data_IF_135282079246
#
_entry.id   IF_135282079246
#
_cell.length_a   1.000
_cell.length_b   1.000
_cell.length_c   1.000
_cell.angle_alpha   90.00
_cell.angle_beta   90.00
_cell.angle_gamma   90.00
#
_symmetry.space_group_name_H-M   'P 1'
#
loop_
_entity.id
_entity.type
_entity.pdbx_description
1 polymer ?
#
# COMPACT_ATOMS: atom_id res chain seq x y z
N UNK A 1 -4.27 9.64 -1.69
CA UNK A 1 -3.22 9.37 -1.48
C UNK A 1 -2.07 10.02 -0.69
N UNK A 2 -2.38 11.80 -1.39
CA UNK A 2 -1.35 12.78 -0.77
C UNK A 2 -1.12 12.69 0.63
N UNK A 3 -2.07 12.13 1.55
CA UNK A 3 -2.51 12.51 3.02
C UNK A 3 -1.95 11.75 3.66
N UNK A 4 -2.02 10.30 3.26
CA UNK A 4 -1.49 8.82 3.77
C UNK A 4 -0.02 8.27 3.39
N UNK A 5 0.76 9.14 2.42
CA UNK A 5 1.81 8.90 1.66
C UNK A 5 2.80 10.09 1.24
N UNK A 6 3.79 10.33 1.82
CA UNK A 6 4.90 11.16 1.45
C UNK A 6 4.85 11.45 -0.05
N UNK A 7 4.84 12.88 -0.30
CA UNK A 7 4.84 13.17 -2.04
C UNK A 7 5.69 12.76 -2.94
N UNK A 8 6.70 11.89 -2.72
CA UNK A 8 7.43 11.22 -3.79
C UNK A 8 6.54 9.90 -4.19
N UNK A 9 6.24 9.28 -2.84
CA UNK A 9 5.41 7.79 -3.13
C UNK A 9 3.93 8.65 -3.76
N UNK A 10 3.39 9.12 -3.21
CA UNK A 10 1.81 9.49 -3.90
C UNK A 10 2.19 9.64 -5.32
N UNK A 11 2.37 11.21 -5.59
CA UNK A 11 3.15 11.29 -6.85
C UNK A 11 3.96 10.89 -7.68
N UNK A 12 5.17 9.76 -7.48
CA UNK A 12 5.81 9.23 -8.63
C UNK A 12 5.52 7.70 -8.79
N UNK A 13 6.02 7.35 -7.38
CA UNK A 13 6.47 6.25 -7.09
C UNK A 13 5.37 5.24 -7.54
N UNK A 14 3.61 5.60 -6.87
CA UNK A 14 2.68 4.50 -7.43
C UNK A 14 1.66 4.92 -7.75
N UNK A 15 2.16 5.84 -9.03
CA UNK A 15 1.60 6.28 -10.68
C UNK A 15 2.33 5.53 -11.63
N UNK A 16 3.70 5.32 -11.20
CA UNK A 16 4.74 4.72 -11.86
C UNK A 16 4.29 3.35 -12.15
N UNK A 17 4.28 2.95 -10.52
CA UNK A 17 4.17 1.41 -10.32
C UNK A 17 3.05 0.73 -11.03
N UNK A 18 1.55 1.81 -10.97
CA UNK A 18 0.44 1.65 -12.04
C UNK A 18 0.74 1.20 -13.37
N UNK A 19 1.29 2.26 -13.98
CA UNK A 19 1.16 2.32 -15.24
C UNK A 19 2.07 0.83 -15.85
N UNK A 20 3.00 0.59 -15.27
CA UNK A 20 4.43 0.26 -15.16
C UNK A 20 3.82 -1.48 -15.13
N UNK A 21 2.89 -1.68 -14.37
CA UNK A 21 1.66 -2.50 -13.90
C UNK A 21 0.27 -3.64 -15.05
N UNK A 22 0.06 -2.04 -15.74
CA UNK A 22 -1.02 -1.84 -16.69
C UNK A 22 -0.05 -2.34 -17.70
N UNK A 23 1.19 -1.84 -18.24
CA UNK A 23 1.93 -2.42 -19.13
C UNK A 23 1.99 -3.74 -18.99
N UNK A 24 2.44 -3.94 -18.30
CA UNK A 24 2.74 -5.45 -17.79
C UNK A 24 1.90 -6.71 -17.40
N UNK A 25 0.54 -6.30 -17.37
CA UNK A 25 -0.42 -7.55 -17.86
C UNK A 25 -0.27 -8.82 -18.86
N UNK A 26 -0.61 -8.48 -20.18
CA UNK A 26 -0.15 -9.22 -21.40
C UNK A 26 1.05 -10.30 -21.00
N UNK A 27 1.87 -9.64 -20.29
CA UNK A 27 3.30 -10.39 -20.20
C UNK A 27 3.56 -11.63 -18.72
N UNK A 28 2.63 -10.90 -17.76
CA UNK A 28 1.99 -12.01 -16.76
C UNK A 28 0.98 -12.79 -17.05
N UNK A 29 0.05 -12.24 -17.50
CA UNK A 29 -0.83 -12.80 -17.80
C UNK A 29 -1.22 -13.85 -19.25
N UNK A 30 -0.67 -15.32 -19.13
CA UNK A 30 -0.33 -16.07 -20.04
C UNK A 30 -1.63 -16.95 -20.02
N UNK A 31 -2.76 -17.24 -19.81
CA UNK A 31 -3.95 -18.07 -19.57
C UNK A 31 -4.53 -17.41 -21.14
N UNK A 32 -4.66 -18.10 -22.15
CA UNK A 32 -5.06 -17.86 -23.68
C UNK A 32 -6.85 -18.15 -23.55
N UNK A 33 -7.66 -18.92 -22.93
CA UNK A 33 -9.05 -18.71 -22.08
C UNK A 33 -9.62 -17.22 -21.94
N UNK A 34 -10.74 -16.95 -22.34
CA UNK A 34 -11.08 -16.07 -22.26
C UNK A 34 -10.44 -14.72 -23.96
N UNK A 35 -10.22 -15.26 -24.61
CA UNK A 35 -9.47 -14.01 -25.65
C UNK A 35 -10.46 -14.00 -26.51
N UNK A 36 -10.92 -12.71 -26.51
CA UNK A 36 -11.97 -11.93 -27.64
C UNK A 36 -13.83 -12.36 -26.96
N UNK A 37 -13.70 -13.08 -25.93
CA UNK A 37 -14.90 -13.20 -25.26
C UNK A 37 -15.26 -12.81 -23.96
N UNK A 38 -16.06 -12.23 -23.31
CA UNK A 38 -16.36 -11.79 -21.95
C UNK A 38 -16.53 -13.42 -21.00
N UNK A 39 -15.88 -13.97 -20.01
CA UNK A 39 -16.37 -15.32 -19.15
C UNK A 39 -15.60 -14.98 -17.95
N UNK A 40 -16.20 -14.85 -16.80
CA UNK A 40 -16.09 -14.62 -15.62
C UNK A 40 -15.61 -15.72 -15.05
N UNK A 41 -15.99 -17.22 -15.41
CA UNK A 41 -16.24 -18.41 -15.29
C UNK A 41 -14.37 -19.02 -15.09
N UNK A 42 -13.75 -18.67 -16.02
CA UNK A 42 -12.84 -19.52 -16.77
C UNK A 42 -11.28 -17.88 -16.45
N UNK A 43 -11.81 -17.20 -15.77
CA UNK A 43 -10.71 -15.94 -15.90
C UNK A 43 -10.64 -14.95 -14.32
N UNK A 44 -11.53 -15.85 -13.15
CA UNK A 44 -11.85 -15.18 -11.49
C UNK A 44 -11.19 -15.12 -10.87
N UNK A 45 -9.64 -15.22 -11.01
CA UNK A 45 -8.57 -14.57 -10.38
C UNK A 45 -8.17 -13.63 -11.12
N UNK A 46 -7.79 -13.24 -12.12
CA UNK A 46 -7.59 -12.06 -12.91
C UNK A 46 -8.25 -10.95 -13.14
N UNK A 47 -9.86 -11.24 -13.28
CA UNK A 47 -10.85 -10.13 -13.43
C UNK A 47 -10.92 -9.84 -12.09
N UNK A 48 -11.05 -10.58 -10.91
CA UNK A 48 -10.99 -9.98 -9.88
C UNK A 48 -9.65 -8.97 -8.54
N UNK A 49 -9.03 -9.38 -9.30
CA UNK A 49 -7.66 -8.68 -9.21
C UNK A 49 -7.85 -7.26 -9.96
N UNK A 50 -7.99 -7.29 -11.00
CA UNK A 50 -8.53 -5.97 -12.01
C UNK A 50 -9.23 -5.17 -11.22
N UNK A 51 -10.62 -5.96 -11.43
CA UNK A 51 -11.55 -4.70 -10.19
C UNK A 51 -11.48 -4.17 -9.14
N UNK A 52 -10.93 -5.08 -8.45
CA UNK A 52 -10.15 -4.91 -7.01
C UNK A 52 -9.24 -3.70 -7.11
N UNK A 53 -8.38 -3.61 -8.10
CA UNK A 53 -7.40 -2.12 -7.88
C UNK A 53 -8.30 -1.35 -8.60
N UNK A 54 -9.41 -1.24 -9.80
CA UNK A 54 -9.94 -0.44 -10.21
C UNK A 54 -11.06 -0.22 -9.79
N UNK A 55 -12.44 -0.60 -9.42
CA UNK A 55 -13.30 -0.69 -8.36
C UNK A 55 -12.66 -0.01 -7.09
N UNK A 56 -11.96 -1.12 -6.32
CA UNK A 56 -12.00 -0.60 -5.21
C UNK A 56 -10.81 0.63 -4.13
N UNK A 57 -9.56 0.47 -5.25
CA UNK A 57 -8.63 1.49 -5.09
C UNK A 57 -8.75 2.58 -6.05
N UNK A 58 -9.17 3.07 -6.77
CA UNK A 58 -9.30 3.74 -7.92
C UNK A 58 -10.96 4.40 -7.44
N UNK A 59 -11.77 3.80 -7.88
CA UNK A 59 -13.61 4.52 -8.15
C UNK A 59 -14.03 4.68 -6.41
N UNK A 60 -13.86 3.80 -5.78
CA UNK A 60 -14.12 3.99 -4.41
C UNK A 60 -13.26 4.94 -3.67
N UNK A 61 -11.80 5.37 -3.70
CA UNK A 61 -11.09 5.91 -3.20
C UNK A 61 -11.22 7.62 -3.68
N UNK A 62 -11.75 7.70 -4.93
CA UNK A 62 -12.23 8.73 -5.40
C UNK A 62 -13.46 9.25 -5.18
N UNK A 63 -14.23 8.40 -5.13
CA UNK A 63 -15.64 9.11 -4.51
C UNK A 63 -15.64 9.60 -2.94
N UNK A 64 -14.82 8.49 -2.16
CA UNK A 64 -14.26 8.66 -0.50
C UNK A 64 -13.62 9.93 -0.78
N UNK A 65 -12.43 10.61 -1.49
CA UNK A 65 -12.12 11.50 -1.22
C UNK A 65 -12.76 13.44 -1.69
N UNK A 66 -13.70 12.46 -2.68
CA UNK A 66 -14.64 13.71 -3.35
C UNK A 66 -15.85 14.49 -2.50
N UNK A 67 -16.42 13.59 -1.61
CA UNK A 67 -17.87 13.79 -0.93
C UNK A 67 -17.48 13.59 0.67
N UNK A 68 -16.36 12.64 1.06
CA UNK A 68 -15.85 12.54 2.77
C UNK A 68 -15.13 13.31 2.56
N UNK A 69 -14.47 13.93 1.76
CA UNK A 69 -13.33 14.79 2.59
C UNK A 69 -13.81 16.26 2.55
N UNK A 70 -13.50 17.11 3.70
CA UNK A 70 -13.76 18.69 4.18
C UNK A 70 -12.25 19.43 4.52
N UNK A 71 -12.68 20.27 4.94
CA UNK A 71 -11.57 21.22 5.94
C UNK A 71 -10.55 20.90 6.40
N UNK A 72 -9.17 20.61 6.49
CA UNK A 72 -7.80 20.71 7.66
C UNK A 72 -7.87 19.16 6.88
N UNK A 73 -8.27 18.15 5.37
CA UNK A 73 -8.08 17.14 5.35
C UNK A 73 -9.16 16.07 6.61
N UNK A 74 -9.96 16.50 6.73
CA UNK A 74 -10.61 16.01 7.80
C UNK A 74 -11.63 15.15 6.77
N UNK A 75 -12.33 13.63 7.62
CA UNK A 75 -13.34 13.01 7.21
C UNK A 75 -14.44 13.62 7.46
N UNK A 76 -15.38 13.96 6.68
CA UNK A 76 -16.42 14.16 7.20
C UNK A 76 -17.87 12.93 6.51
N UNK A 77 -18.81 12.71 7.78
CA UNK A 77 -19.79 11.77 7.28
C UNK A 77 -21.04 12.13 6.26
N UNK A 78 -21.39 11.33 5.97
CA UNK A 78 -22.60 11.90 5.00
C UNK A 78 -23.31 12.41 5.27
N UNK A 79 -23.53 13.78 4.92
CA UNK A 79 -24.86 15.17 5.50
C UNK A 79 -24.43 15.72 7.11
N UNK A 80 -23.05 15.53 7.10
CA UNK A 80 -22.06 16.42 8.48
C UNK A 80 -21.57 18.09 8.29
N UNK A 81 -22.11 19.08 8.64
CA UNK A 81 -21.43 20.27 8.23
C UNK A 81 -19.95 20.19 8.32
N UNK A 82 -19.39 21.09 7.08
CA UNK A 82 -18.34 21.09 7.16
C UNK A 82 -17.64 22.41 7.69
N UNK A 83 -17.41 21.89 9.00
CA UNK A 83 -16.68 23.07 10.11
C UNK A 83 -15.72 23.50 9.72
N UNK A 84 -14.87 24.56 9.84
CA UNK A 84 -13.59 24.98 9.33
C UNK A 84 -12.74 24.77 10.79
N UNK A 85 -13.14 25.00 12.08
CA UNK A 85 -12.81 24.78 12.60
C UNK A 85 -12.17 22.95 13.64
N UNK A 86 -13.26 22.34 13.02
CA UNK A 86 -12.60 21.15 13.50
C UNK A 86 -11.16 20.81 13.14
N UNK A 87 -10.40 20.61 14.20
CA UNK A 87 -8.92 20.29 14.07
C UNK A 87 -8.80 19.16 15.06
N UNK A 88 -9.44 17.59 14.39
CA UNK A 88 -9.12 16.48 14.83
C UNK A 88 -7.50 16.10 15.41
N UNK A 89 -7.07 16.22 16.02
CA UNK A 89 -5.56 16.33 16.44
C UNK A 89 -4.77 14.88 15.88
N UNK A 90 -4.55 15.01 14.63
CA UNK A 90 -4.00 13.82 14.11
C UNK A 90 -2.20 13.45 14.55
N UNK A 91 -2.48 13.09 15.85
CA UNK A 91 -0.90 13.10 16.10
C UNK A 91 -0.38 11.28 16.01
N UNK A 92 0.77 12.18 14.71
CA UNK A 92 1.25 11.91 13.81
C UNK A 92 2.46 10.38 14.80
N UNK A 93 1.93 9.21 15.15
CA UNK A 93 3.13 8.82 15.69
C UNK A 93 3.81 7.69 14.72
N UNK A 94 4.88 7.89 14.74
CA UNK A 94 6.02 6.91 13.96
C UNK A 94 6.35 5.79 14.30
N UNK A 95 6.72 4.42 13.41
CA UNK A 95 6.79 3.40 13.82
C UNK A 95 7.74 3.28 15.10
N UNK A 96 8.69 3.58 14.87
CA UNK A 96 10.15 4.17 15.99
C UNK A 96 9.68 4.17 17.44
N UNK A 97 9.09 5.08 17.54
CA UNK A 97 8.05 6.09 18.65
C UNK A 97 7.16 4.13 19.18
N UNK A 98 6.61 3.62 18.60
CA UNK A 98 5.34 2.66 18.88
C UNK A 98 6.14 1.13 19.53
N UNK A 99 7.77 1.23 18.83
CA UNK A 99 8.79 0.43 19.17
C UNK A 99 9.45 0.62 20.41
N UNK A 100 10.05 2.32 20.27
CA UNK A 100 10.64 2.13 21.45
C UNK A 100 10.31 3.18 22.46
N UNK A 101 9.22 3.84 22.16
CA UNK A 101 8.73 4.64 23.63
C UNK A 101 7.87 3.76 24.17
N UNK A 102 6.92 3.00 23.06
CA UNK A 102 5.93 2.42 24.13
C UNK A 102 5.87 0.69 24.25
N UNK A 103 6.88 0.17 23.64
CA UNK A 103 7.02 -1.11 23.35
C UNK A 103 8.14 -1.15 24.76
N UNK A 104 9.21 -0.47 24.83
CA UNK A 104 10.50 -1.02 25.01
C UNK A 104 10.63 0.61 26.20
N UNK A 105 9.95 1.52 26.38
CA UNK A 105 10.14 2.23 27.50
C UNK A 105 11.16 3.29 27.40
N UNK A 106 11.82 3.22 25.70
CA UNK A 106 13.38 4.11 26.36
C UNK A 106 13.12 5.26 25.49
N UNK A 107 13.65 6.30 25.47
CA UNK A 107 13.92 7.40 24.70
C UNK A 107 14.41 7.22 23.12
N UNK A 108 13.99 7.73 22.17
CA UNK A 108 14.54 7.53 20.51
C UNK A 108 16.01 7.37 20.70
N UNK A 109 16.83 6.50 20.08
CA UNK A 109 18.19 6.83 20.27
C UNK A 109 18.67 7.72 18.93
N UNK A 110 19.74 8.14 18.95
CA UNK A 110 20.02 9.62 18.45
C UNK A 110 20.41 8.49 16.96
N UNK A 111 21.21 7.61 17.40
CA UNK A 111 21.47 7.03 15.62
C UNK A 111 20.31 6.62 14.60
N UNK A 112 20.30 7.25 13.56
CA UNK A 112 19.07 7.23 12.82
C UNK A 112 18.54 5.53 12.16
N UNK A 113 19.82 4.85 11.85
CA UNK A 113 20.16 3.63 11.45
C UNK A 113 19.19 2.37 12.22
N UNK A 114 19.48 2.67 13.87
CA UNK A 114 19.15 2.27 15.04
C UNK A 114 17.58 2.55 15.11
N UNK A 115 17.49 3.97 15.46
CA UNK A 115 15.84 4.25 15.33
C UNK A 115 14.76 3.60 14.64
N UNK A 116 15.76 3.65 13.42
CA UNK A 116 14.32 3.22 12.12
C UNK A 116 14.22 1.66 12.25
N UNK A 117 15.21 0.89 12.67
CA UNK A 117 15.99 -0.30 12.59
C UNK A 117 14.51 -1.39 12.19
N UNK A 118 13.38 -0.93 13.41
CA UNK A 118 12.16 -2.08 13.22
C UNK A 118 10.92 -2.01 11.90
N UNK A 119 11.74 -0.54 11.17
CA UNK A 119 10.72 -0.24 9.91
C UNK A 119 11.26 -0.99 8.62
N UNK A 120 12.99 -0.76 9.33
CA UNK A 120 13.53 -1.67 7.62
C UNK A 120 13.50 -3.19 7.59
N UNK A 121 13.34 -3.06 8.86
CA UNK A 121 13.07 -4.34 8.93
C UNK A 121 11.98 -4.82 8.29
N UNK A 122 10.88 -4.69 8.90
CA UNK A 122 9.37 -4.67 8.31
C UNK A 122 9.35 -4.66 6.97
N UNK A 123 10.00 -3.03 6.35
CA UNK A 123 9.66 -3.15 4.51
C UNK A 123 10.85 -4.31 3.84
N UNK A 124 11.96 -4.47 5.11
CA UNK A 124 12.27 -5.43 3.78
C UNK A 124 12.34 -6.98 3.76
N UNK A 125 11.55 -7.47 5.09
CA UNK A 125 10.75 -8.34 5.17
C UNK A 125 9.77 -8.15 3.92
N UNK A 126 8.71 -7.13 3.83
CA UNK A 126 7.97 -7.47 3.54
C UNK A 126 7.85 -7.34 1.73
N UNK A 127 9.13 -6.62 1.64
CA UNK A 127 9.31 -6.52 -0.04
C UNK A 127 10.64 -8.01 -0.33
N UNK A 128 11.02 -8.30 0.56
CA UNK A 128 12.02 -9.34 -0.25
C UNK A 128 12.18 -10.46 0.53
N UNK A 129 11.34 -10.99 1.80
CA UNK A 129 10.95 -12.38 2.44
C UNK A 129 9.82 -12.82 2.04
N UNK A 130 8.51 -12.17 2.07
CA UNK A 130 7.48 -11.97 1.85
C UNK A 130 7.44 -12.60 0.16
N UNK A 131 7.56 -12.61 -0.80
CA UNK A 131 7.37 -13.07 -2.05
C UNK A 131 8.03 -14.17 -2.21
N UNK A 132 8.98 -14.80 -1.14
CA UNK A 132 9.44 -15.85 -1.16
C UNK A 132 8.85 -16.93 -0.40
N UNK A 133 7.94 -16.15 0.89
CA UNK A 133 7.47 -16.94 1.65
C UNK A 133 5.70 -17.59 0.80
N UNK A 134 5.69 -16.43 -0.05
CA UNK A 134 4.05 -17.05 -0.66
C UNK A 134 4.10 -17.58 -1.94
N UNK A 135 5.24 -18.21 -2.60
CA UNK A 135 5.50 -18.90 -3.57
C UNK A 135 5.57 -20.57 -3.18
N UNK A 136 5.42 -20.38 -1.71
CA UNK A 136 5.58 -21.85 -1.31
C UNK A 136 3.89 -21.78 -0.32
N UNK A 137 3.49 -21.12 0.03
CA UNK A 137 2.10 -21.21 0.20
C UNK A 137 1.00 -20.74 -0.40
N UNK A 138 0.18 -19.39 -0.58
CA UNK A 138 -0.96 -19.57 -1.17
C UNK A 138 -0.69 -19.19 -2.77
N UNK A 139 0.45 -18.58 -3.34
CA UNK A 139 0.69 -18.38 -4.72
C UNK A 139 1.41 -19.79 -5.47
N UNK A 140 2.13 -20.78 -4.74
CA UNK A 140 2.60 -21.63 -5.12
C UNK A 140 2.10 -22.41 -6.84
N UNK A 141 0.67 -22.45 -6.94
CA UNK A 141 0.17 -22.47 -8.15
C UNK A 141 0.33 -21.64 -9.61
N UNK A 142 0.43 -20.21 -8.94
CA UNK A 142 0.94 -19.57 -10.24
C UNK A 142 2.53 -19.55 -10.24
N UNK A 143 3.80 -19.65 -9.31
CA UNK A 143 5.04 -19.83 -9.39
C UNK A 143 5.23 -21.06 -10.50
N UNK A 144 4.87 -21.87 -10.43
CA UNK A 144 4.63 -23.04 -11.11
C UNK A 144 4.03 -23.00 -12.49
N UNK A 145 3.18 -21.75 -12.59
CA UNK A 145 2.76 -21.90 -14.00
C UNK A 145 3.68 -20.58 -15.22
N UNK A 146 4.00 -19.75 -14.07
CA UNK A 146 4.63 -18.60 -14.70
C UNK A 146 6.03 -18.35 -14.63
N UNK A 147 6.69 -19.46 -14.22
CA UNK A 147 7.95 -19.09 -13.54
C UNK A 147 8.69 -17.81 -13.04
N UNK A 148 9.89 -18.38 -12.55
CA UNK A 148 10.66 -17.37 -11.08
C UNK A 148 10.94 -15.68 -11.53
N UNK A 149 10.78 -15.55 -12.95
CA UNK A 149 10.83 -13.78 -13.03
C UNK A 149 9.49 -13.32 -13.48
N UNK A 150 8.34 -14.39 -14.15
CA UNK A 150 7.37 -13.42 -14.41
C UNK A 150 6.36 -13.12 -12.66
N UNK A 151 6.79 -14.39 -11.84
CA UNK A 151 6.23 -14.20 -10.74
C UNK A 151 6.52 -13.20 -9.82
N UNK A 152 8.26 -12.98 -9.97
CA UNK A 152 8.58 -12.22 -8.98
C UNK A 152 8.17 -10.53 -9.24
N UNK A 153 7.95 -10.05 -10.87
CA UNK A 153 7.52 -8.70 -10.86
C UNK A 153 5.65 -9.11 -10.52
N UNK A 154 4.87 -9.83 -10.80
CA UNK A 154 4.07 -10.32 -10.34
C UNK A 154 3.48 -10.02 -9.14
N UNK A 155 4.56 -10.38 -8.26
CA UNK A 155 4.11 -10.42 -6.25
C UNK A 155 4.53 -9.27 -6.38
N UNK A 156 5.71 -8.95 -6.93
CA UNK A 156 5.90 -7.10 -6.70
C UNK A 156 4.95 -6.11 -6.59
N UNK A 157 4.09 -6.44 -7.90
CA UNK A 157 3.27 -5.37 -8.20
C UNK A 157 2.55 -5.65 -7.43
N UNK A 158 1.49 -6.76 -7.05
CA UNK A 158 0.63 -7.60 -6.26
C UNK A 158 0.43 -6.72 -4.76
N UNK A 159 1.72 -6.43 -4.17
CA UNK A 159 2.31 -6.09 -2.72
C UNK A 159 2.07 -4.43 -2.58
N UNK A 160 3.25 -4.26 -3.97
CA UNK A 160 2.44 -3.03 -4.07
C UNK A 160 1.04 -2.36 -4.10
N UNK A 161 0.51 -2.97 -4.87
CA UNK A 161 -1.32 -3.03 -4.41
C UNK A 161 -1.72 -3.12 -3.47
N UNK A 162 -1.31 -4.15 -2.62
CA UNK A 162 -1.91 -4.00 -1.77
C UNK A 162 -1.29 -3.08 -0.36
N UNK A 163 0.06 -2.90 -0.07
CA UNK A 163 0.43 -2.07 0.47
C UNK A 163 0.00 -0.90 0.56
N UNK A 164 -0.86 -0.14 -0.43
CA UNK A 164 -1.64 1.30 -0.45
C UNK A 164 -2.82 0.89 0.93
N UNK A 165 -3.84 0.06 0.82
CA UNK A 165 -4.67 0.08 1.57
C UNK A 165 -4.68 -0.53 2.80
N UNK A 166 -3.20 -1.04 2.76
CA UNK A 166 -2.99 -1.89 4.18
C UNK A 166 -2.31 -0.41 5.11
N UNK A 167 -1.42 0.59 4.33
CA UNK A 167 -1.05 1.89 5.13
C UNK A 167 -2.38 2.23 5.41
N UNK A 168 -3.24 2.75 4.41
CA UNK A 168 -4.54 3.33 4.43
C UNK A 168 -5.15 3.03 6.27
N UNK A 169 -4.82 1.73 6.62
CA UNK A 169 -5.83 1.03 7.67
C UNK A 169 -4.87 1.20 8.72
N UNK A 170 -3.37 1.15 8.44
CA UNK A 170 -2.53 1.52 9.63
C UNK A 170 -2.61 2.56 10.02
N UNK A 171 -2.74 3.74 9.38
CA UNK A 171 -3.07 5.24 9.40
C UNK A 171 -4.54 5.65 10.46
N UNK A 172 -5.50 4.59 9.60
CA UNK A 172 -6.66 5.01 10.85
C UNK A 172 -7.23 4.30 12.21
N UNK A 173 -6.74 3.36 12.32
CA UNK A 173 -6.94 2.34 13.37
C UNK A 173 -5.52 2.95 14.39
N UNK A 174 -4.38 2.95 13.78
CA UNK A 174 -3.16 3.55 14.96
C UNK A 174 -2.79 4.75 14.85
N UNK A 175 -2.76 5.32 14.19
CA UNK A 175 -2.59 6.93 13.53
C UNK A 175 -1.21 6.54 13.05
N UNK A 176 -0.84 5.63 12.23
CA UNK A 176 0.84 5.93 12.08
C UNK A 176 0.94 6.69 10.77
N UNK A 177 1.88 7.45 10.86
CA UNK A 177 2.36 8.24 10.04
C UNK A 177 3.57 7.49 9.34
N UNK A 178 4.28 7.49 9.49
CA UNK A 178 5.21 6.76 8.55
C UNK A 178 5.99 5.61 9.58
N UNK A 179 6.08 3.93 8.62
CA UNK A 179 6.78 2.86 8.74
C UNK A 179 8.66 3.43 9.11
N UNK A 180 9.08 3.79 7.89
CA UNK A 180 10.60 4.21 8.24
C UNK A 180 10.60 5.89 7.78
N UNK A 181 11.28 6.81 9.23
CA UNK A 181 11.14 8.34 9.40
C UNK A 181 12.46 8.38 9.39
N UNK A 182 12.99 9.25 8.22
CA UNK A 182 14.63 9.57 8.55
C UNK A 182 15.13 11.04 7.48
N UNK A 183 14.08 11.94 8.75
CA UNK A 183 13.69 13.15 7.98
C UNK A 183 15.44 14.00 7.81
N UNK A 184 16.97 13.47 8.12
CA UNK A 184 18.20 13.77 7.85
C UNK A 184 18.50 13.38 6.55
N UNK A 185 18.01 12.81 5.77
CA UNK A 185 17.95 12.35 4.40
C UNK A 185 16.52 12.64 3.24
N UNK A 186 15.22 13.01 3.82
CA UNK A 186 14.05 13.18 3.41
C UNK A 186 13.87 11.64 2.94
N UNK A 187 13.85 10.87 3.40
CA UNK A 187 13.53 9.11 3.36
C UNK A 187 12.11 8.89 4.55
N UNK A 188 10.96 8.94 3.87
CA UNK A 188 10.28 8.44 4.64
C UNK A 188 8.97 7.72 3.92
N UNK A 189 8.48 6.65 4.66
CA UNK A 189 7.74 5.41 4.17
C UNK A 189 6.52 5.27 5.10
#
# INVERSE_FOLDING_TARGET
MLVYYDPWLAGVVFPSLIIVGLMAIPYIDTNPKGNGYFTLAERKTEISLFLFGFLILWVLLVILGTFLRGPNWNIFGPYEYWDLHKLEALNNVNLSEYFWIKMLGRGLPQNMLVRELPGILIVAFYLLVLPGILTRTLLRKYWDKMGPWRYSIFVLLLLGMVALPAKMILRWTINLKYIVAMPEIFFNI
#
